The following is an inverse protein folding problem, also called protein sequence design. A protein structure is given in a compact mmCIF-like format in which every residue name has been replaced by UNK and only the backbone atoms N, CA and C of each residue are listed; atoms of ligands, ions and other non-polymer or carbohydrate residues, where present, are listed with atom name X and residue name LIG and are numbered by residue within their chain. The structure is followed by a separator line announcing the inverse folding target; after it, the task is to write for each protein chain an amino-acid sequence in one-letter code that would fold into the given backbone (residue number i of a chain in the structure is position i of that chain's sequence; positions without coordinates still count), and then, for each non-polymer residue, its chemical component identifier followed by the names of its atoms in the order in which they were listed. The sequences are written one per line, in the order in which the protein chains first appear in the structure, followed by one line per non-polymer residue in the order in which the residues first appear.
data_IF_638121206045
#
_entry.id   IF_638121206045
#
_cell.length_a   1.000
_cell.length_b   1.000
_cell.length_c   1.000
_cell.angle_alpha   90.00
_cell.angle_beta   90.00
_cell.angle_gamma   90.00
#
_symmetry.space_group_name_H-M   'P 1'
#
loop_
_entity.id
_entity.type
_entity.pdbx_description
1 polymer ?
#
# COMPACT_ATOMS: atom_id res chain seq x y z
N UNK A 1 49.91 12.64 -18.45
CA UNK A 1 50.17 13.95 -18.00
C UNK A 1 48.88 14.84 -18.79
N UNK A 2 48.21 15.37 -18.40
CA UNK A 2 47.78 16.45 -17.87
C UNK A 2 47.22 17.52 -19.66
N UNK A 3 46.35 17.93 -19.11
CA UNK A 3 45.27 19.23 -18.19
C UNK A 3 44.16 18.66 -18.25
N UNK A 4 43.17 18.88 -17.45
CA UNK A 4 41.84 19.94 -17.41
C UNK A 4 41.58 21.01 -17.24
N UNK A 5 40.97 21.46 -17.68
CA UNK A 5 40.77 23.14 -17.64
C UNK A 5 39.72 23.53 -17.01
N UNK A 6 39.04 23.66 -15.48
CA UNK A 6 37.68 24.01 -15.42
C UNK A 6 37.70 25.14 -15.95
N UNK A 7 36.05 25.32 -16.28
CA UNK A 7 35.45 26.76 -16.48
C UNK A 7 34.35 26.74 -15.17
N UNK A 8 35.03 28.11 -14.50
CA UNK A 8 33.98 28.85 -13.24
C UNK A 8 34.45 30.12 -13.56
N UNK A 9 32.96 31.21 -13.77
CA UNK A 9 32.88 32.03 -13.93
C UNK A 9 31.31 32.71 -13.96
N UNK A 10 30.65 34.24 -13.47
CA UNK A 10 31.13 34.33 -12.38
C UNK A 10 29.92 34.78 -11.25
N UNK A 11 30.31 35.22 -10.17
CA UNK A 11 29.43 35.55 -9.38
C UNK A 11 29.18 37.16 -9.72
N UNK A 12 28.17 38.05 -10.17
CA UNK A 12 27.96 39.22 -9.91
C UNK A 12 26.71 39.70 -8.91
N UNK A 13 26.76 40.65 -8.05
CA UNK A 13 25.91 41.37 -6.95
C UNK A 13 25.18 42.30 -7.30
N UNK A 14 24.12 42.57 -6.61
CA UNK A 14 23.21 44.04 -6.20
C UNK A 14 21.99 44.50 -7.36
N UNK A 15 21.23 45.17 -6.82
CA UNK A 15 20.25 44.95 -6.10
C UNK A 15 18.89 45.28 -6.33
N UNK A 16 17.97 45.41 -5.28
CA UNK A 16 16.72 45.95 -5.32
C UNK A 16 15.54 46.13 -6.00
N UNK A 17 13.85 45.90 -4.96
CA UNK A 17 12.79 45.98 -5.21
C UNK A 17 12.25 45.04 -6.02
N UNK A 18 10.89 44.54 -5.78
CA UNK A 18 9.58 44.82 -5.27
C UNK A 18 8.87 43.76 -4.34
N UNK A 19 8.53 44.01 -3.44
CA UNK A 19 7.32 43.39 -2.86
C UNK A 19 7.19 42.14 -1.39
N UNK A 20 7.58 42.42 -0.63
CA UNK A 20 7.81 41.50 0.36
C UNK A 20 5.53 41.20 0.48
N UNK A 21 5.52 40.86 1.99
CA UNK A 21 5.72 39.74 2.62
C UNK A 21 4.25 38.43 3.06
N UNK A 22 4.33 37.22 3.65
CA UNK A 22 3.68 36.34 4.55
C UNK A 22 4.38 35.26 4.65
N UNK A 23 5.18 34.33 5.50
CA UNK A 23 4.21 34.25 6.80
C UNK A 23 3.29 32.74 7.18
N UNK A 24 3.27 31.87 7.56
CA UNK A 24 4.03 31.38 8.92
C UNK A 24 3.46 29.95 9.47
N UNK A 25 4.75 28.91 9.98
CA UNK A 25 4.17 27.85 10.43
C UNK A 25 2.56 27.75 11.50
N UNK A 26 2.20 26.69 11.21
CA UNK A 26 1.38 26.31 12.19
C UNK A 26 1.02 24.79 12.21
N UNK A 27 0.65 24.69 13.04
CA UNK A 27 0.96 23.19 13.77
C UNK A 27 -0.69 22.74 14.40
N UNK A 28 -1.32 21.27 13.77
CA UNK A 28 -2.66 20.31 14.11
C UNK A 28 -3.24 21.31 15.10
N UNK A 29 -4.34 20.46 14.56
CA UNK A 29 -5.59 19.91 15.50
C UNK A 29 -6.89 19.36 14.86
N UNK A 30 -6.90 17.64 15.48
CA UNK A 30 -7.91 17.06 15.18
C UNK A 30 -9.68 17.81 15.82
N UNK A 31 -10.49 17.10 15.08
CA UNK A 31 -11.44 17.08 15.73
C UNK A 31 -12.75 15.61 14.78
N UNK A 32 -12.75 14.92 15.82
CA UNK A 32 -13.94 14.51 15.74
C UNK A 32 -15.55 15.11 15.31
N UNK A 33 -16.22 15.08 14.52
CA UNK A 33 -17.77 15.02 14.63
C UNK A 33 -18.46 13.92 13.03
N UNK A 34 -19.61 13.69 14.09
CA UNK A 34 -20.18 12.88 13.45
C UNK A 34 -21.45 13.29 12.12
N UNK A 35 -22.15 12.73 11.66
CA UNK A 35 -23.11 13.69 10.64
C UNK A 35 -23.72 14.55 9.74
N UNK A 36 -23.36 14.59 8.46
CA UNK A 36 -24.03 14.85 7.17
C UNK A 36 -24.06 13.97 6.12
N UNK A 37 -25.43 13.10 5.71
CA UNK A 37 -24.77 12.51 4.44
C UNK A 37 -24.97 13.58 3.31
N UNK A 38 -24.04 13.83 2.73
CA UNK A 38 -24.33 14.01 1.23
C UNK A 38 -23.57 13.47 0.34
N UNK A 39 -23.57 11.99 0.08
CA UNK A 39 -23.16 11.41 -0.76
C UNK A 39 -22.85 11.53 -2.05
N UNK A 40 -22.12 12.69 -2.67
CA UNK A 40 -21.93 12.43 -4.43
C UNK A 40 -21.49 11.18 -5.16
N UNK A 41 -22.66 10.61 -6.41
CA UNK A 41 -22.21 9.19 -6.91
C UNK A 41 -21.06 9.22 -7.39
N UNK A 42 -20.89 8.18 -6.64
CA UNK A 42 -19.10 7.44 -7.28
C UNK A 42 -17.96 7.69 -6.63
N UNK A 43 -18.31 7.83 -4.88
CA UNK A 43 -16.91 7.84 -4.28
C UNK A 43 -16.03 6.01 -4.12
N UNK A 44 -14.98 5.97 -5.02
CA UNK A 44 -14.53 4.68 -5.14
C UNK A 44 -13.99 4.50 -3.72
N UNK A 45 -14.75 3.27 -3.25
CA UNK A 45 -14.55 2.95 -1.69
C UNK A 45 -13.02 2.58 -2.36
N UNK A 46 -12.12 3.30 -1.44
CA UNK A 46 -10.46 2.87 -2.00
C UNK A 46 -10.04 1.80 -1.35
N UNK A 47 -10.52 1.10 -0.65
CA UNK A 47 -10.36 -0.47 -0.97
C UNK A 47 -11.73 -1.27 0.46
N UNK A 48 -11.56 -2.22 0.05
CA UNK A 48 -12.39 -2.96 1.17
C UNK A 48 -12.03 -3.38 2.60
N UNK A 49 -10.60 -3.75 2.52
CA UNK A 49 -10.06 -3.91 3.43
C UNK A 49 -9.91 -2.48 4.53
N UNK A 50 -10.04 -2.42 5.60
CA UNK A 50 -9.63 -1.37 6.34
C UNK A 50 -8.37 -1.08 6.90
N UNK A 51 -8.00 0.18 5.99
CA UNK A 51 -6.09 0.85 6.19
C UNK A 51 -5.41 0.83 7.19
N UNK A 52 -5.93 1.09 8.07
CA UNK A 52 -5.43 1.30 9.74
C UNK A 52 -4.85 -0.14 9.75
N UNK A 53 -5.61 -1.29 10.10
CA UNK A 53 -5.37 -2.63 10.22
C UNK A 53 -4.54 -2.90 9.34
N UNK A 54 -4.41 -2.76 7.80
CA UNK A 54 -3.29 -2.81 7.22
C UNK A 54 -1.95 -2.44 7.93
N UNK A 55 -1.93 -1.13 8.14
CA UNK A 55 -0.86 -0.58 8.60
C UNK A 55 -0.39 -1.27 9.76
N UNK A 56 -0.96 -1.10 10.51
CA UNK A 56 -0.74 -2.62 12.06
C UNK A 56 -0.23 -3.35 11.43
N UNK A 57 -0.77 -4.07 10.80
CA UNK A 57 -0.05 -5.52 10.48
C UNK A 57 1.67 -5.10 9.67
N UNK A 58 1.68 -3.96 8.71
CA UNK A 58 3.09 -3.69 8.29
C UNK A 58 3.74 -3.56 9.21
N UNK A 59 3.55 -2.93 10.63
CA UNK A 59 4.36 -2.35 11.54
C UNK A 59 4.24 -3.53 12.57
N UNK A 60 3.80 -4.99 12.51
CA UNK A 60 3.84 -5.87 13.44
C UNK A 60 5.37 -6.23 13.43
N UNK A 61 6.48 -6.02 12.09
CA UNK A 61 7.74 -6.20 11.59
C UNK A 61 8.63 -5.03 12.69
N UNK A 62 9.73 -5.77 13.34
CA UNK A 62 9.87 -4.75 14.28
C UNK A 62 10.91 -3.65 13.55
N UNK A 63 11.34 -4.19 12.18
CA UNK A 63 12.27 -3.62 11.19
C UNK A 63 11.97 -2.58 10.48
N UNK A 64 10.06 -2.23 10.63
CA UNK A 64 9.23 -1.46 9.88
C UNK A 64 8.99 -0.31 10.53
N UNK A 65 9.71 1.20 10.51
CA UNK A 65 9.49 1.85 11.47
C UNK A 65 8.45 3.31 10.79
N UNK A 66 8.66 2.91 9.56
CA UNK A 66 7.36 4.18 8.66
C UNK A 66 7.09 3.23 7.71
N UNK A 67 5.54 3.78 7.35
CA UNK A 67 5.10 3.45 6.09
C UNK A 67 3.90 4.14 5.54
N UNK A 68 4.14 4.38 4.10
CA UNK A 68 3.72 6.00 4.17
C UNK A 68 1.90 5.14 3.18
N UNK A 69 0.99 6.22 3.01
CA UNK A 69 -0.10 5.72 3.21
C UNK A 69 -0.44 5.16 1.19
N UNK A 70 0.32 5.79 0.29
CA UNK A 70 0.28 5.00 -0.43
C UNK A 70 1.02 3.57 -0.75
N UNK A 71 1.91 3.21 0.27
CA UNK A 71 2.27 1.76 0.79
C UNK A 71 1.29 1.10 1.07
N UNK A 72 0.71 1.69 2.08
CA UNK A 72 -0.51 0.93 2.89
C UNK A 72 -1.77 0.62 1.92
N UNK A 73 -1.95 1.59 0.76
CA UNK A 73 -2.86 1.06 -0.26
C UNK A 73 -2.89 0.37 -1.33
N UNK A 74 -1.90 0.49 -1.99
CA UNK A 74 -1.14 -0.69 -2.56
C UNK A 74 -0.98 -2.00 -1.87
N UNK A 75 -0.73 -2.29 -0.94
CA UNK A 75 -0.72 -3.56 0.44
C UNK A 75 -2.63 -3.87 0.20
N UNK A 76 -3.15 -2.64 0.21
CA UNK A 76 -4.57 -3.73 0.71
C UNK A 76 -5.09 -3.97 -0.49
N UNK A 77 -5.22 -3.35 -1.77
CA UNK A 77 -5.15 -3.64 -3.19
C UNK A 77 -4.99 -4.76 -3.53
N UNK A 78 -3.43 -5.17 -3.55
CA UNK A 78 -2.61 -6.48 -3.56
C UNK A 78 -3.23 -7.47 -2.62
N UNK A 79 -3.81 -7.45 -1.35
CA UNK A 79 -4.01 -8.41 -0.69
C UNK A 79 -5.71 -8.78 -1.15
N UNK A 80 -6.54 -7.59 -1.64
CA UNK A 80 -7.97 -8.37 -2.14
C UNK A 80 -7.86 -9.01 -3.55
N UNK A 81 -6.82 -8.50 -4.52
CA UNK A 81 -6.55 -9.87 -5.74
C UNK A 81 -5.80 -10.78 -5.33
N UNK A 82 -4.87 -10.63 -4.22
CA UNK A 82 -4.40 -12.06 -3.73
C UNK A 82 -5.17 -12.81 -3.35
N UNK A 83 -6.36 -12.67 -2.38
CA UNK A 83 -7.28 -13.49 -2.17
C UNK A 83 -8.60 -14.05 -2.93
N UNK A 84 -8.92 -13.26 -3.84
CA UNK A 84 -9.34 -13.84 -4.97
C UNK A 84 -8.63 -14.45 -6.17
N UNK A 85 -7.13 -14.37 -6.21
CA UNK A 85 -6.52 -15.41 -6.87
C UNK A 85 -6.58 -16.64 -6.10
N UNK A 86 -5.95 -16.98 -5.00
CA UNK A 86 -5.83 -18.27 -4.28
C UNK A 86 -7.23 -18.89 -4.25
N UNK A 87 -8.27 -18.07 -3.66
CA UNK A 87 -9.91 -18.76 -3.66
C UNK A 87 -9.75 -19.27 -4.84
N UNK A 88 -9.48 -18.99 -6.18
CA UNK A 88 -9.83 -19.57 -7.66
C UNK A 88 -9.00 -20.20 -7.83
N UNK A 89 -8.15 -20.62 -7.26
CA UNK A 89 -7.08 -21.56 -7.46
C UNK A 89 -7.47 -22.82 -6.55
N UNK A 90 -7.74 -22.30 -5.57
CA UNK A 90 -8.13 -23.43 -4.67
C UNK A 90 -9.77 -23.69 -4.71
N UNK A 91 -10.46 -22.91 -5.43
CA UNK A 91 -12.18 -23.84 -6.09
C UNK A 91 -11.18 -24.80 -6.70
N UNK A 92 -10.67 -24.57 -8.00
CA UNK A 92 -10.09 -25.47 -9.04
C UNK A 92 -10.23 -27.02 -8.47
N UNK A 93 -9.53 -26.99 -7.46
CA UNK A 93 -9.19 -28.39 -6.85
C UNK A 93 -10.63 -29.26 -6.28
N UNK A 94 -11.19 -28.11 -5.41
CA UNK A 94 -12.74 -28.48 -4.92
C UNK A 94 -13.57 -29.13 -5.96
N UNK A 95 -13.34 -28.62 -7.22
CA UNK A 95 -14.24 -28.73 -8.53
C UNK A 95 -13.87 -29.99 -9.39
N UNK A 96 -12.39 -29.98 -9.08
CA UNK A 96 -11.79 -31.50 -9.76
C UNK A 96 -12.46 -33.04 -8.33
N UNK A 97 -12.89 -32.54 -7.40
CA UNK A 97 -13.66 -33.26 -6.33
C UNK A 97 -15.29 -33.30 -6.41
N UNK A 98 -15.42 -32.61 -7.55
CA UNK A 98 -17.52 -32.71 -7.91
C UNK A 98 -17.97 -32.05 -6.78
N UNK A 99 -17.20 -31.04 -5.74
CA UNK A 99 -17.60 -30.12 -4.66
C UNK A 99 -17.85 -29.14 -5.41
N UNK A 100 -18.76 -28.17 -4.67
CA UNK A 100 -19.27 -26.81 -4.65
C UNK A 100 -18.83 -25.78 -3.28
N UNK A 101 -18.57 -27.15 -2.54
CA UNK A 101 -17.92 -26.51 -1.09
C UNK A 101 -16.53 -26.37 -1.02
N UNK A 102 -15.82 -25.25 -0.99
CA UNK A 102 -14.54 -25.31 -0.94
C UNK A 102 -13.90 -25.90 0.60
N UNK A 103 -12.80 -26.92 0.86
CA UNK A 103 -12.19 -27.10 1.71
C UNK A 103 -11.00 -27.33 2.64
N UNK A 104 -10.63 -26.92 3.34
CA UNK A 104 -9.57 -26.51 3.67
C UNK A 104 -8.28 -27.33 2.83
N UNK A 105 -8.42 -28.66 2.40
CA UNK A 105 -7.06 -28.98 1.97
C UNK A 105 -7.68 -28.90 0.20
N UNK A 106 -8.27 -28.27 0.23
CA UNK A 106 -8.01 -27.63 -1.29
C UNK A 106 -7.00 -26.29 -1.34
N UNK A 107 -7.37 -25.64 -0.35
CA UNK A 107 -6.53 -24.42 -0.41
C UNK A 107 -4.97 -25.34 0.07
N UNK A 108 -4.66 -26.15 0.67
CA UNK A 108 -3.51 -26.88 0.66
C UNK A 108 -2.96 -27.67 -0.49
N UNK A 109 -3.75 -28.31 -1.23
CA UNK A 109 -3.44 -28.78 -2.41
C UNK A 109 -3.18 -27.48 -3.37
N UNK A 110 -3.96 -26.03 -4.04
CA UNK A 110 -3.58 -25.20 -3.85
C UNK A 110 -2.03 -24.38 -3.80
N UNK A 111 -1.47 -24.64 -2.45
CA UNK A 111 -0.04 -23.68 -2.18
C UNK A 111 0.67 -24.83 -2.84
N UNK A 112 0.67 -26.33 -2.30
CA UNK A 112 1.46 -27.10 -2.93
C UNK A 112 1.65 -27.21 -4.52
N UNK A 113 0.13 -26.35 -5.12
CA UNK A 113 0.77 -26.99 -6.85
C UNK A 113 1.50 -25.29 -6.96
N UNK A 114 1.03 -24.62 -6.69
CA UNK A 114 2.03 -23.51 -7.41
C UNK A 114 3.05 -22.67 -6.31
N UNK A 115 4.47 -22.51 -7.29
CA UNK A 115 5.32 -21.59 -6.35
C UNK A 115 5.12 -20.51 -5.80
N UNK A 116 4.13 -19.61 -6.28
CA UNK A 116 4.06 -18.54 -5.52
C UNK A 116 3.15 -18.16 -4.76
N UNK A 117 2.52 -19.33 -4.02
CA UNK A 117 1.90 -19.19 -2.42
C UNK A 117 3.04 -20.18 -1.73
N UNK A 118 4.27 -20.85 -2.22
CA UNK A 118 5.37 -21.20 -1.24
C UNK A 118 5.58 -20.70 0.02
N UNK A 119 5.44 -19.16 0.14
CA UNK A 119 5.11 -18.32 1.43
C UNK A 119 4.29 -18.73 2.53
N UNK A 120 3.47 -19.61 1.90
CA UNK A 120 2.55 -20.40 2.45
C UNK A 120 2.33 -21.47 3.72
N UNK A 121 3.08 -21.94 2.52
CA UNK A 121 4.00 -23.68 3.20
C UNK A 121 4.19 -23.43 4.72
N UNK A 122 3.65 -24.43 5.79
CA UNK A 122 3.64 -24.42 7.08
C UNK A 122 2.90 -23.49 7.98
N UNK A 123 2.08 -22.49 7.40
CA UNK A 123 1.37 -21.27 8.04
C UNK A 123 -0.12 -22.04 8.00
N UNK A 124 -0.59 -22.97 7.51
CA UNK A 124 -1.61 -23.37 8.03
C UNK A 124 -2.15 -24.23 8.57
N UNK A 125 -1.46 -25.01 9.54
CA UNK A 125 -1.22 -25.98 10.26
C UNK A 125 -2.48 -26.13 11.40
#
# INVERSE_FOLDING_TARGET
MAAAEAYVAPVSTTPAAAAAPAAEEAEQAAVSSAAAATNPPTAARPTRLPLARVKSLVKADPDVNLASQEAVFILARATELFVEMIAKDAYTFAQQGKRKTLQRKDLDNAIEAADEFAFLEGTLD
#
